data_IF_928390001130
#
_entry.id   IF_928390001130
#
_cell.length_a   1.000
_cell.length_b   1.000
_cell.length_c   1.000
_cell.angle_alpha   90.00
_cell.angle_beta   90.00
_cell.angle_gamma   90.00
#
_symmetry.space_group_name_H-M   'P 1'
#
loop_
_entity.id
_entity.type
_entity.pdbx_description
1 polymer ?
#
# COMPACT_ATOMS: atom_id res chain seq x y z
N UNK A 1 35.91 -8.70 -3.10
CA UNK A 1 36.21 -10.46 -2.44
C UNK A 1 35.38 -11.39 -3.34
N UNK A 2 36.07 -12.32 -3.84
CA UNK A 2 35.41 -13.34 -4.55
C UNK A 2 34.39 -14.45 -3.90
N UNK A 3 33.77 -14.82 -3.94
CA UNK A 3 32.57 -15.03 -2.81
C UNK A 3 31.26 -14.27 -2.25
N UNK A 4 30.92 -13.23 -2.50
CA UNK A 4 30.00 -12.67 -2.23
C UNK A 4 28.55 -12.69 -3.01
N UNK A 5 28.29 -14.35 -2.62
CA UNK A 5 26.77 -14.85 -2.58
C UNK A 5 25.79 -13.84 -2.09
N UNK A 6 25.19 -12.81 -2.07
CA UNK A 6 24.25 -12.25 -1.20
C UNK A 6 23.53 -12.48 -1.23
N UNK A 7 23.03 -13.85 0.04
CA UNK A 7 21.86 -14.07 -0.18
C UNK A 7 21.00 -13.53 0.73
N UNK A 8 21.65 -12.54 1.44
CA UNK A 8 20.37 -11.26 1.98
C UNK A 8 21.16 -10.38 1.56
N UNK A 9 19.97 -9.01 1.34
CA UNK A 9 20.08 -8.04 1.07
C UNK A 9 19.10 -7.31 1.54
N UNK A 10 19.74 -5.94 2.56
CA UNK A 10 19.15 -4.94 3.55
C UNK A 10 18.64 -4.11 2.53
N UNK A 11 17.31 -3.30 3.23
CA UNK A 11 16.50 -2.07 2.26
C UNK A 11 16.34 -0.98 3.56
N UNK A 12 16.79 0.26 2.76
CA UNK A 12 15.94 1.42 3.53
C UNK A 12 15.12 1.87 2.74
N UNK A 13 13.64 2.53 2.90
CA UNK A 13 12.82 2.71 1.96
C UNK A 13 12.07 4.14 2.57
N UNK A 14 11.26 4.61 1.52
CA UNK A 14 10.41 6.33 1.81
C UNK A 14 9.28 5.41 0.74
N UNK A 15 8.25 5.48 1.38
CA UNK A 15 7.01 5.26 -0.03
C UNK A 15 6.06 5.91 0.56
N UNK A 16 5.39 6.05 -0.56
CA UNK A 16 4.06 7.43 -0.88
C UNK A 16 2.93 6.88 -1.51
N UNK A 17 1.96 7.00 -1.14
CA UNK A 17 1.11 6.54 -2.21
C UNK A 17 -0.65 7.51 -1.71
N UNK A 18 -1.58 7.53 -2.66
CA UNK A 18 -2.99 7.62 -2.64
C UNK A 18 -3.11 6.75 -4.00
N UNK A 19 -5.02 6.65 -3.51
CA UNK A 19 -5.84 5.69 -4.52
C UNK A 19 -6.93 7.12 -4.30
N UNK A 20 -7.47 6.94 -5.47
CA UNK A 20 -8.46 8.18 -5.64
C UNK A 20 -9.48 7.19 -6.56
N UNK A 21 -11.05 7.62 -6.30
CA UNK A 21 -11.51 6.55 -7.03
C UNK A 21 -13.41 7.93 -7.58
N UNK A 22 -14.44 7.17 -8.49
CA UNK A 22 -15.36 7.66 -8.25
C UNK A 22 -16.74 7.26 -7.07
N UNK A 23 -17.45 7.90 -6.65
CA UNK A 23 -18.08 7.44 -5.61
C UNK A 23 -19.66 7.88 -6.11
N UNK A 24 -20.30 7.20 -5.35
CA UNK A 24 -22.02 7.85 -5.56
C UNK A 24 -22.27 9.11 -5.43
N UNK A 25 -22.88 9.63 -6.64
CA UNK A 25 -23.33 10.65 -6.85
C UNK A 25 -24.96 11.25 -5.48
N UNK A 26 -24.57 12.04 -4.48
CA UNK A 26 -25.48 12.37 -3.42
C UNK A 26 -25.99 13.71 -3.94
N UNK A 27 -27.56 13.63 -4.02
CA UNK A 27 -27.95 14.67 -3.58
C UNK A 27 -28.93 14.79 -2.46
N UNK A 28 -28.91 16.07 -2.22
CA UNK A 28 -30.26 15.67 -0.92
C UNK A 28 -29.91 14.65 0.20
N UNK A 29 -29.19 14.35 0.40
CA UNK A 29 -28.53 12.86 0.95
C UNK A 29 -29.26 11.51 0.45
N UNK A 30 -29.97 11.17 -0.77
CA UNK A 30 -29.80 10.47 -1.46
C UNK A 30 -29.30 10.29 -3.03
N UNK A 31 -29.18 8.72 -3.15
CA UNK A 31 -28.17 8.54 -4.60
C UNK A 31 -28.63 9.03 -5.50
N UNK A 32 -28.34 9.62 -6.89
CA UNK A 32 -28.70 10.08 -7.48
C UNK A 32 -29.06 8.67 -8.74
N UNK A 33 -30.08 8.46 -9.31
CA UNK A 33 -30.57 7.15 -10.04
C UNK A 33 -30.63 7.59 -12.01
N UNK A 34 -29.76 7.69 -12.60
CA UNK A 34 -30.11 8.59 -13.57
C UNK A 34 -30.15 7.05 -15.13
N UNK A 35 -31.69 7.02 -15.53
CA UNK A 35 -31.99 5.45 -16.50
C UNK A 35 -32.00 4.31 -15.88
N UNK A 36 -32.27 4.09 -13.87
CA UNK A 36 -32.42 2.73 -13.63
C UNK A 36 -31.08 3.13 -13.42
N UNK A 37 -29.63 3.44 -13.33
CA UNK A 37 -28.56 2.80 -13.15
C UNK A 37 -28.05 4.24 -11.85
N UNK A 38 -27.09 3.91 -11.34
CA UNK A 38 -26.57 4.62 -10.09
C UNK A 38 -25.28 5.38 -10.80
N UNK A 39 -25.83 6.76 -10.48
CA UNK A 39 -24.89 8.03 -11.20
C UNK A 39 -23.50 8.15 -10.50
N UNK A 40 -22.51 8.15 -10.80
CA UNK A 40 -20.74 8.33 -9.91
C UNK A 40 -20.87 9.84 -10.14
N UNK A 41 -19.54 10.47 -9.49
CA UNK A 41 -18.78 11.76 -9.60
C UNK A 41 -17.89 11.17 -9.16
N UNK A 42 -16.60 12.16 -9.63
CA UNK A 42 -15.07 11.82 -9.54
C UNK A 42 -14.81 12.17 -8.29
N UNK A 43 -14.71 11.41 -6.77
CA UNK A 43 -13.91 11.63 -5.67
C UNK A 43 -13.20 13.25 -5.81
N UNK A 44 -13.15 14.43 -5.15
CA UNK A 44 -11.63 15.55 -4.96
C UNK A 44 -10.82 14.70 -4.95
N UNK A 45 -10.01 15.11 -5.82
CA UNK A 45 -8.64 15.03 -4.96
C UNK A 45 -8.27 15.73 -3.88
N UNK A 46 -8.14 15.19 -2.52
CA UNK A 46 -7.65 15.61 -1.50
C UNK A 46 -6.27 15.52 -1.36
N UNK A 47 -5.24 16.41 -1.00
CA UNK A 47 -4.11 16.39 -1.10
C UNK A 47 -3.45 15.27 0.39
N UNK A 48 -4.64 14.57 1.02
CA UNK A 48 -4.39 13.61 1.58
C UNK A 48 -3.03 12.49 1.43
N UNK A 49 -2.07 12.68 1.10
CA UNK A 49 -1.05 11.55 0.63
C UNK A 49 -0.47 10.60 2.08
N UNK A 50 -0.88 9.16 1.54
CA UNK A 50 -0.29 8.31 2.36
C UNK A 50 1.23 8.31 2.65
N UNK A 51 2.19 8.30 3.83
CA UNK A 51 3.45 7.97 3.11
C UNK A 51 4.14 7.40 4.38
N UNK A 52 5.29 6.23 4.18
CA UNK A 52 5.62 5.71 5.13
C UNK A 52 7.35 5.82 4.94
N UNK A 53 8.50 5.42 6.02
CA UNK A 53 9.43 4.94 6.24
C UNK A 53 9.65 3.75 6.62
N UNK A 54 10.66 2.80 6.20
CA UNK A 54 11.02 1.72 6.43
C UNK A 54 12.06 0.90 6.38
N UNK A 55 12.14 -0.20 6.85
CA UNK A 55 13.40 -0.84 6.98
C UNK A 55 12.87 -2.06 6.01
N UNK A 56 13.32 -3.40 5.23
CA UNK A 56 13.56 -4.69 4.83
C UNK A 56 14.96 -5.27 4.62
N UNK A 57 14.67 -6.30 4.70
CA UNK A 57 15.07 -8.06 4.36
C UNK A 57 14.96 -8.81 3.31
N UNK A 58 15.40 -9.20 2.03
CA UNK A 58 15.22 -9.69 1.42
C UNK A 58 16.31 -10.91 1.60
N UNK A 59 15.65 -11.96 1.16
CA UNK A 59 17.03 -13.50 2.22
C UNK A 59 16.39 -14.62 0.92
N UNK A 60 17.16 -15.20 0.73
CA UNK A 60 16.77 -16.72 -0.63
C UNK A 60 17.53 -16.96 0.65
N UNK A 61 16.21 -17.75 1.50
CA UNK A 61 16.82 -18.93 2.57
C UNK A 61 16.68 -20.41 1.78
N UNK A 62 16.97 -21.07 2.54
CA UNK A 62 16.79 -22.46 2.09
C UNK A 62 15.65 -23.50 1.88
N UNK A 63 14.46 -22.55 2.25
CA UNK A 63 13.19 -22.74 1.36
C UNK A 63 12.81 -22.11 0.95
N UNK A 64 13.40 -20.87 0.18
CA UNK A 64 12.97 -20.43 -1.12
C UNK A 64 12.88 -18.30 -1.09
N UNK A 65 12.74 -18.12 -1.59
CA UNK A 65 12.76 -16.58 -1.51
C UNK A 65 11.92 -16.17 -0.17
N UNK A 66 12.49 -15.03 0.94
CA UNK A 66 11.82 -14.43 2.10
C UNK A 66 12.22 -13.00 1.63
N UNK A 67 10.70 -12.17 1.54
CA UNK A 67 11.20 -10.37 1.82
C UNK A 67 10.35 -10.27 3.61
N UNK A 68 10.86 -9.50 4.02
CA UNK A 68 10.13 -9.03 5.02
C UNK A 68 10.48 -7.48 4.96
N UNK A 69 9.40 -6.81 5.46
CA UNK A 69 9.89 -5.28 6.09
C UNK A 69 9.26 -4.92 6.94
N UNK A 70 9.29 -3.99 7.36
CA UNK A 70 8.78 -3.18 8.41
C UNK A 70 9.03 -1.55 8.68
N UNK A 71 7.35 -1.15 8.17
CA UNK A 71 7.51 0.51 8.11
C UNK A 71 6.84 0.95 8.90
N UNK A 72 7.25 1.97 9.13
CA UNK A 72 6.27 3.29 10.20
C UNK A 72 5.45 3.87 9.05
N UNK A 73 4.29 4.04 9.53
CA UNK A 73 3.62 5.41 8.65
C UNK A 73 3.70 6.71 9.31
N UNK A 74 3.83 7.61 8.46
CA UNK A 74 4.04 8.92 9.04
C UNK A 74 2.87 9.90 8.96
N UNK A 75 2.00 9.44 7.90
CA UNK A 75 0.43 10.07 8.14
C UNK A 75 -0.32 9.31 7.84
N UNK A 76 -0.99 8.87 9.17
CA UNK A 76 -2.08 8.28 9.49
C UNK A 76 -3.36 8.39 9.79
N UNK A 77 -4.53 8.17 9.19
CA UNK A 77 -5.87 8.87 9.77
C UNK A 77 -6.85 7.98 10.63
N UNK A 78 -7.46 7.81 10.83
CA UNK A 78 -8.33 6.73 12.01
C UNK A 78 -8.94 6.03 11.61
N UNK A 79 -9.08 6.29 10.15
CA UNK A 79 -9.79 5.14 9.20
C UNK A 79 -8.93 4.35 9.01
N UNK A 80 -7.68 4.09 8.79
CA UNK A 80 -6.62 4.32 8.21
C UNK A 80 -6.17 2.22 8.51
N UNK A 81 -6.50 1.21 8.06
CA UNK A 81 -5.94 -0.26 8.28
C UNK A 81 -4.68 0.14 8.14
N UNK A 82 -3.53 -0.46 9.62
CA UNK A 82 -2.26 -0.40 9.85
C UNK A 82 -1.89 -2.21 9.83
N UNK A 83 -0.44 -2.27 8.80
CA UNK A 83 0.19 -3.46 8.69
C UNK A 83 1.37 -2.70 9.15
N UNK A 84 2.62 -2.99 10.25
CA UNK A 84 3.72 -2.43 9.88
C UNK A 84 4.63 -3.45 9.78
N UNK A 85 4.51 -4.76 9.70
CA UNK A 85 5.14 -6.04 9.60
C UNK A 85 4.89 -6.85 8.74
N UNK A 86 5.30 -6.61 7.54
CA UNK A 86 5.04 -7.53 6.03
C UNK A 86 5.86 -8.34 6.04
N UNK A 87 5.00 -9.91 5.11
CA UNK A 87 6.25 -11.24 5.20
C UNK A 87 5.81 -11.35 3.65
N UNK A 88 6.68 -11.90 2.68
CA UNK A 88 5.94 -12.82 1.64
C UNK A 88 7.06 -14.07 1.61
N UNK A 89 6.65 -15.14 1.46
CA UNK A 89 7.44 -16.52 1.11
C UNK A 89 7.03 -16.99 -0.22
N UNK A 90 8.14 -16.85 -1.01
CA UNK A 90 8.00 -17.54 -2.30
C UNK A 90 7.83 -16.73 -3.59
N UNK A 91 7.50 -16.87 -4.87
CA UNK A 91 7.37 -16.10 -5.70
C UNK A 91 6.15 -15.61 -6.21
N UNK A 92 5.02 -15.62 -5.29
CA UNK A 92 3.81 -15.03 -5.40
C UNK A 92 3.78 -12.92 -5.58
N UNK A 93 3.19 -12.70 -6.78
CA UNK A 93 3.45 -11.38 -7.20
C UNK A 93 2.08 -10.69 -6.41
#
# INVERSE_FOLDING_TARGET
IPGADRTLRGIAFVDAGQVWGQIPKIENGQVVIVNGTPAFENEKLDLDLRYSVGIGIAWISPLGPLKLSYAYPLNTQPTDRIQRFQFQIGTGF
#
